data_IF_802370360929
#
_entry.id   IF_802370360929
#
_cell.length_a   1.000
_cell.length_b   1.000
_cell.length_c   1.000
_cell.angle_alpha   90.00
_cell.angle_beta   90.00
_cell.angle_gamma   90.00
#
_symmetry.space_group_name_H-M   'P 1'
#
loop_
_entity.id
_entity.type
_entity.pdbx_description
1 polymer ?
#
# COMPACT_ATOMS: atom_id res chain seq x y z
N UNK A 1 -2.73 22.21 10.79
CA UNK A 1 -0.99 22.35 10.70
C UNK A 1 -0.76 23.72 10.93
N UNK A 2 -0.77 23.82 12.17
CA UNK A 2 -0.26 25.22 13.59
C UNK A 2 1.12 25.24 12.84
N UNK A 3 1.81 26.80 13.35
CA UNK A 3 2.75 26.70 13.39
C UNK A 3 3.70 25.80 14.48
N UNK A 4 3.02 24.94 15.75
CA UNK A 4 4.20 24.23 16.54
C UNK A 4 4.93 23.35 15.75
N UNK A 5 3.76 22.54 14.78
CA UNK A 5 4.56 21.56 14.27
C UNK A 5 5.40 21.72 13.32
N UNK A 6 5.41 22.77 12.17
CA UNK A 6 6.42 23.70 11.38
C UNK A 6 7.89 24.02 12.66
N UNK A 7 8.10 23.89 13.68
CA UNK A 7 8.78 24.80 14.48
C UNK A 7 9.54 23.24 15.32
N UNK A 8 8.39 22.18 15.54
CA UNK A 8 9.33 21.21 16.04
C UNK A 8 9.85 20.07 15.05
N UNK A 9 9.25 20.13 13.39
CA UNK A 9 9.57 19.64 12.07
C UNK A 9 11.69 20.04 12.09
N UNK A 10 11.47 21.07 12.18
CA UNK A 10 12.85 22.06 12.12
C UNK A 10 13.75 22.06 12.87
N UNK A 11 13.31 21.43 14.60
CA UNK A 11 14.03 21.35 15.44
C UNK A 11 14.41 19.92 15.46
N UNK A 12 13.50 18.63 15.34
CA UNK A 12 14.03 17.32 14.38
C UNK A 12 15.12 17.59 13.35
N UNK A 13 15.35 18.43 12.73
CA UNK A 13 15.36 18.03 11.22
C UNK A 13 14.85 17.56 9.99
N UNK A 14 13.84 17.81 10.62
CA UNK A 14 12.71 17.33 9.25
C UNK A 14 12.57 18.81 7.75
N UNK A 15 12.24 18.25 6.91
CA UNK A 15 11.74 19.00 5.86
C UNK A 15 11.09 19.57 5.53
N UNK A 16 9.83 18.71 6.31
CA UNK A 16 8.34 19.16 6.38
C UNK A 16 7.64 18.66 7.49
N UNK A 17 6.29 19.59 7.83
CA UNK A 17 5.96 19.43 8.73
C UNK A 17 5.37 18.35 8.55
N UNK A 18 4.89 17.83 7.54
CA UNK A 18 4.11 16.64 6.43
C UNK A 18 5.15 15.21 7.36
N UNK A 19 6.16 15.32 7.85
CA UNK A 19 7.14 14.18 8.49
C UNK A 19 5.72 13.66 9.66
N UNK A 20 4.90 14.85 10.22
CA UNK A 20 4.43 13.94 11.29
C UNK A 20 3.25 13.55 10.84
N UNK A 21 2.51 13.52 9.66
CA UNK A 21 1.64 12.76 9.02
C UNK A 21 1.97 11.32 8.90
N UNK A 22 3.04 11.52 8.22
CA UNK A 22 3.33 9.77 7.99
C UNK A 22 3.91 9.50 9.45
N UNK A 23 4.31 9.75 10.82
CA UNK A 23 4.34 9.72 11.77
C UNK A 23 3.23 9.17 12.71
N UNK A 24 2.17 9.86 12.08
CA UNK A 24 0.84 9.18 13.03
C UNK A 24 0.08 8.28 12.34
N UNK A 25 0.24 7.91 10.54
CA UNK A 25 -0.53 7.03 9.62
C UNK A 25 0.16 5.92 10.53
N UNK A 26 1.40 5.71 10.70
CA UNK A 26 2.70 4.65 11.14
C UNK A 26 1.87 4.26 12.12
N UNK A 27 1.99 4.94 13.41
CA UNK A 27 1.41 4.92 14.47
C UNK A 27 0.03 4.15 14.63
N UNK A 28 -1.35 4.63 13.76
CA UNK A 28 -2.23 4.27 13.74
C UNK A 28 -2.28 2.73 12.66
N UNK A 29 -1.52 2.75 11.86
CA UNK A 29 -1.45 1.72 10.69
C UNK A 29 -0.69 0.25 10.99
N UNK A 30 0.63 0.82 11.45
CA UNK A 30 1.40 -0.35 11.53
C UNK A 30 2.31 -0.33 10.02
N UNK A 31 2.84 0.66 9.36
CA UNK A 31 3.14 0.68 8.32
C UNK A 31 4.39 0.55 7.58
N UNK A 32 5.43 0.81 8.36
CA UNK A 32 6.86 0.66 8.21
C UNK A 32 7.28 -0.07 9.06
N UNK A 33 8.18 -1.42 8.91
CA UNK A 33 8.70 -2.13 9.37
C UNK A 33 10.41 -1.89 9.27
N UNK A 34 11.63 -2.87 10.05
CA UNK A 34 12.72 -2.27 9.23
C UNK A 34 13.03 -3.46 8.17
N UNK A 35 13.58 -2.86 7.43
CA UNK A 35 13.93 -3.81 6.43
C UNK A 35 12.86 -3.31 4.81
N UNK A 36 12.29 -2.93 5.31
CA UNK A 36 10.89 -2.48 4.12
C UNK A 36 11.95 -1.91 2.94
N UNK A 37 11.06 -2.35 1.63
CA UNK A 37 11.17 -1.26 0.80
C UNK A 37 9.70 -0.64 0.54
N UNK A 38 10.44 0.88 1.01
CA UNK A 38 9.24 1.84 0.65
C UNK A 38 9.56 2.83 -0.45
N UNK A 39 8.21 3.32 -1.09
CA UNK A 39 8.04 3.74 -2.36
C UNK A 39 7.51 4.95 -1.70
N UNK A 40 7.56 6.60 -1.74
CA UNK A 40 7.14 7.47 -1.72
C UNK A 40 6.75 8.22 -3.22
N UNK A 41 5.40 8.29 -3.10
CA UNK A 41 5.02 9.05 -4.61
C UNK A 41 4.17 10.16 -3.99
N UNK A 42 4.96 11.49 -4.56
CA UNK A 42 4.79 13.20 -4.25
C UNK A 42 5.33 13.41 -3.14
N UNK A 43 6.85 13.01 -3.09
CA UNK A 43 7.55 13.24 -1.96
C UNK A 43 8.11 14.18 -1.83
N UNK A 44 8.13 15.25 -2.23
CA UNK A 44 8.78 16.39 -2.14
C UNK A 44 8.12 17.51 -0.96
N UNK A 45 9.19 17.70 -0.55
CA UNK A 45 10.46 18.10 -0.09
C UNK A 45 11.20 16.92 0.05
N UNK A 46 10.88 15.85 0.85
CA UNK A 46 11.72 15.17 1.23
C UNK A 46 11.18 14.41 2.53
N UNK A 47 10.43 14.91 3.58
CA UNK A 47 9.68 14.91 4.60
C UNK A 47 9.67 13.38 5.14
N UNK A 48 8.34 12.71 4.24
CA UNK A 48 8.37 11.44 4.41
C UNK A 48 8.95 10.61 4.20
N UNK A 49 9.95 11.00 3.03
CA UNK A 49 11.20 9.76 2.84
C UNK A 49 12.42 10.34 4.36
N UNK A 50 11.98 11.34 4.97
CA UNK A 50 13.54 11.25 5.37
C UNK A 50 12.52 10.22 7.31
N UNK A 51 11.21 9.91 7.31
CA UNK A 51 10.71 9.33 8.36
C UNK A 51 10.42 8.05 7.69
N UNK A 52 10.66 7.32 6.70
CA UNK A 52 10.04 6.10 5.96
C UNK A 52 11.70 5.76 6.04
N UNK A 53 13.01 6.36 5.51
CA UNK A 53 14.56 5.76 5.93
C UNK A 53 14.75 5.65 7.40
N UNK A 54 14.27 6.55 7.99
CA UNK A 54 14.71 6.09 9.69
C UNK A 54 13.97 4.88 10.09
N UNK A 55 12.58 4.30 9.64
CA UNK A 55 11.66 3.26 10.31
C UNK A 55 12.82 2.26 9.34
N UNK A 56 12.40 2.32 8.51
CA UNK A 56 13.44 1.44 7.59
C UNK A 56 14.81 0.88 7.73
N UNK A 57 15.19 1.40 8.51
CA UNK A 57 16.85 1.24 8.77
C UNK A 57 17.79 1.02 7.61
N UNK A 58 19.02 0.75 8.01
CA UNK A 58 19.77 0.10 6.98
C UNK A 58 19.98 -0.90 6.20
N UNK A 59 19.30 -1.28 6.76
CA UNK A 59 18.38 -2.97 5.44
C UNK A 59 17.77 -2.68 4.54
N UNK A 60 16.54 -1.68 4.79
CA UNK A 60 15.35 -1.27 4.29
C UNK A 60 16.07 -0.27 2.71
N UNK A 61 15.13 -0.11 2.18
CA UNK A 61 15.15 0.61 0.42
C UNK A 61 14.56 1.40 0.62
N UNK A 62 14.49 3.33 0.64
CA UNK A 62 13.68 4.18 0.44
C UNK A 62 13.72 4.40 -0.99
N UNK A 63 12.65 5.09 -1.92
CA UNK A 63 12.56 5.56 -3.28
C UNK A 63 11.56 6.60 -3.49
N UNK A 64 11.73 7.96 -3.31
CA UNK A 64 10.66 9.11 -3.39
C UNK A 64 10.74 9.36 -4.67
N UNK A 65 9.55 9.89 -5.21
CA UNK A 65 9.07 10.21 -6.82
C UNK A 65 8.28 11.41 -6.86
N UNK A 66 9.05 12.46 -7.28
CA UNK A 66 8.33 13.14 -7.49
C UNK A 66 8.91 14.86 -8.96
N UNK A 67 7.34 15.17 -9.09
CA UNK A 67 8.01 16.49 -10.74
C UNK A 67 8.98 17.02 -10.19
N UNK A 68 9.00 17.46 -9.09
CA UNK A 68 10.08 18.40 -8.32
C UNK A 68 11.77 17.69 -7.75
N UNK A 69 12.42 18.44 -7.74
CA UNK A 69 13.57 18.24 -7.51
C UNK A 69 14.19 17.65 -5.89
N UNK A 70 14.07 16.94 -5.58
CA UNK A 70 14.49 16.64 -4.33
C UNK A 70 15.91 16.91 -3.79
N UNK A 71 16.30 17.49 -2.85
CA UNK A 71 17.61 17.26 -2.64
C UNK A 71 18.23 16.41 -2.17
N UNK A 72 19.13 15.34 -1.79
CA UNK A 72 19.64 14.65 -1.98
C UNK A 72 19.41 14.26 -0.37
N UNK A 73 19.19 12.86 -0.04
CA UNK A 73 18.95 12.82 1.38
C UNK A 73 19.61 11.42 1.69
N UNK A 74 20.86 11.14 2.53
CA UNK A 74 21.55 9.91 2.28
C UNK A 74 20.77 8.78 2.84
N UNK A 75 21.25 7.52 2.53
CA UNK A 75 20.23 6.22 2.23
C UNK A 75 18.83 6.21 1.19
N UNK A 76 18.30 7.49 0.52
CA UNK A 76 17.18 7.48 -0.29
C UNK A 76 17.77 7.84 -1.81
N UNK A 77 16.65 6.91 -2.14
CA UNK A 77 16.62 7.02 -3.89
C UNK A 77 16.04 8.10 -4.22
N UNK A 78 15.93 9.00 -5.99
CA UNK A 78 14.81 9.47 -6.21
C UNK A 78 15.10 9.74 -7.35
N UNK A 79 13.48 9.33 -7.92
CA UNK A 79 12.95 9.53 -9.61
C UNK A 79 12.56 10.70 -9.84
N UNK A 80 13.05 11.59 -10.49
CA UNK A 80 12.23 12.52 -11.26
C UNK A 80 11.25 12.54 -12.42
N UNK A 81 10.19 12.87 -11.46
CA UNK A 81 9.56 12.62 -13.00
C UNK A 81 7.37 12.64 -12.16
N UNK A 82 6.34 12.82 -13.10
CA UNK A 82 5.28 13.04 -13.20
C UNK A 82 4.26 11.70 -13.11
N UNK A 83 3.82 10.96 -11.77
CA UNK A 83 3.23 9.75 -11.69
C UNK A 83 1.90 9.81 -12.80
N UNK A 84 1.65 10.70 -12.99
CA UNK A 84 0.06 10.68 -13.79
C UNK A 84 0.81 10.47 -15.61
N UNK A 85 2.01 10.04 -15.87
CA UNK A 85 2.85 9.80 -16.71
C UNK A 85 3.03 8.52 -17.21
N UNK A 86 2.61 7.39 -17.85
CA UNK A 86 3.14 5.86 -18.02
C UNK A 86 4.61 5.73 -18.05
N UNK A 87 5.76 6.79 -18.42
CA UNK A 87 6.94 6.36 -18.47
C UNK A 87 7.54 6.45 -17.01
N UNK A 88 6.90 7.48 -16.50
CA UNK A 88 7.33 7.74 -15.01
C UNK A 88 7.09 5.94 -13.79
N UNK A 89 5.95 5.81 -14.18
CA UNK A 89 5.85 4.77 -13.67
C UNK A 89 6.20 3.55 -14.24
N UNK A 90 6.39 3.63 -15.54
CA UNK A 90 7.42 2.18 -16.06
C UNK A 90 9.06 2.16 -15.39
N UNK A 91 9.72 3.74 -15.47
CA UNK A 91 10.81 3.84 -14.77
C UNK A 91 10.97 3.66 -13.05
N UNK A 92 9.31 3.33 -12.63
CA UNK A 92 9.42 3.78 -11.41
C UNK A 92 9.07 2.04 -11.16
N UNK A 93 8.96 1.62 -11.73
CA UNK A 93 8.76 -0.34 -11.54
C UNK A 93 10.25 -0.85 -12.26
N UNK A 94 10.49 -0.54 -13.20
CA UNK A 94 12.17 -0.61 -13.43
C UNK A 94 13.28 -0.76 -12.38
N UNK A 95 13.09 0.42 -11.61
CA UNK A 95 13.90 0.72 -10.40
C UNK A 95 13.80 0.28 -9.63
N UNK A 96 12.50 0.48 -8.70
CA UNK A 96 11.86 -0.44 -7.80
C UNK A 96 12.18 -2.02 -7.83
N UNK A 97 11.37 -2.61 -8.73
CA UNK A 97 10.97 -3.95 -8.60
C UNK A 97 10.14 -4.29 -7.92
N UNK A 98 10.51 -5.04 -6.70
CA UNK A 98 9.11 -4.99 -5.60
C UNK A 98 9.22 -4.20 -4.62
N UNK A 99 7.99 -3.80 -3.77
CA UNK A 99 8.06 -3.11 -2.80
C UNK A 99 6.99 -3.68 -1.61
N UNK A 100 7.56 -3.37 -0.25
CA UNK A 100 6.54 -3.61 0.78
C UNK A 100 5.70 -2.50 0.96
N UNK A 101 5.94 -1.49 0.80
CA UNK A 101 4.71 0.03 0.98
C UNK A 101 4.92 0.92 -0.20
N UNK A 102 4.00 1.06 -0.59
CA UNK A 102 3.60 2.58 -1.61
C UNK A 102 3.07 3.75 -0.18
N UNK A 103 3.70 4.92 -0.17
CA UNK A 103 3.04 5.65 0.45
C UNK A 103 2.90 6.90 -0.42
N UNK A 104 1.58 7.40 -0.50
CA UNK A 104 1.28 8.94 -1.55
C UNK A 104 0.67 9.70 -0.82
N UNK A 105 1.55 11.27 -0.52
CA UNK A 105 1.10 12.66 -0.45
C UNK A 105 0.97 13.42 -1.59
N UNK A 106 0.62 12.71 -2.64
CA UNK A 106 0.06 13.47 -3.99
C UNK A 106 -1.46 14.42 -3.63
N UNK A 107 -1.01 15.43 -3.93
CA UNK A 107 -1.85 16.79 -4.60
C UNK A 107 -1.97 17.49 -5.65
N UNK A 108 -3.16 17.86 -6.01
CA UNK A 108 -3.43 18.15 -7.10
C UNK A 108 -3.40 20.20 -6.74
N UNK A 109 -2.67 20.90 -7.85
CA UNK A 109 -2.85 21.98 -7.82
C UNK A 109 -4.07 22.58 -7.23
N UNK A 110 -4.47 23.34 -6.44
CA UNK A 110 -5.76 23.61 -6.01
C UNK A 110 -6.20 24.70 -6.77
N UNK A 111 -7.64 24.33 -7.43
CA UNK A 111 -8.25 25.70 -8.04
C UNK A 111 -9.25 26.38 -7.22
N UNK A 112 -9.32 25.51 -6.11
CA UNK A 112 -10.43 26.60 -5.36
C UNK A 112 -11.63 25.70 -5.60
N UNK A 113 -12.23 25.27 -6.44
CA UNK A 113 -13.56 24.86 -6.85
C UNK A 113 -13.33 23.29 -6.03
N UNK A 114 -14.21 23.34 -5.38
CA UNK A 114 -13.97 21.90 -4.85
C UNK A 114 -14.37 20.48 -5.33
N UNK A 115 -15.40 20.80 -6.25
CA UNK A 115 -15.67 19.14 -7.13
C UNK A 115 -14.92 19.06 -8.08
N UNK A 116 -13.63 19.99 -8.73
CA UNK A 116 -12.39 19.74 -9.92
C UNK A 116 -11.86 19.71 -8.81
N UNK A 117 -11.16 19.52 -7.35
CA UNK A 117 -10.11 19.76 -6.64
C UNK A 117 -10.59 18.12 -6.34
N UNK A 118 -11.26 18.16 -5.70
CA UNK A 118 -12.07 16.22 -5.43
C UNK A 118 -11.24 15.28 -6.28
N UNK A 119 -12.25 15.85 -7.69
CA UNK A 119 -11.60 15.09 -8.96
C UNK A 119 -10.40 14.51 -8.89
N UNK A 120 -9.78 15.65 -9.35
CA UNK A 120 -8.30 15.70 -9.63
C UNK A 120 -7.44 14.76 -8.17
N UNK A 121 -8.20 15.10 -7.24
CA UNK A 121 -7.21 14.12 -5.85
C UNK A 121 -7.50 12.63 -5.73
N UNK A 122 -8.83 12.61 -6.31
CA UNK A 122 -9.15 10.50 -6.65
C UNK A 122 -8.65 10.30 -7.77
N UNK A 123 -8.16 10.92 -8.69
CA UNK A 123 -7.51 10.86 -10.21
C UNK A 123 -6.35 10.52 -9.41
N UNK A 124 -5.38 11.00 -8.83
CA UNK A 124 -3.98 11.62 -7.93
C UNK A 124 -4.20 9.41 -7.09
N UNK A 125 -5.18 9.34 -6.22
CA UNK A 125 -5.19 8.44 -5.24
C UNK A 125 -5.61 7.21 -6.30
N UNK A 126 -6.06 7.24 -7.63
CA UNK A 126 -6.08 5.60 -7.82
C UNK A 126 -5.07 5.53 -8.93
N UNK A 127 -4.00 6.65 -9.45
CA UNK A 127 -2.76 6.50 -9.92
C UNK A 127 -1.96 6.14 -8.72
N UNK A 128 -1.64 6.55 -7.77
CA UNK A 128 -1.12 6.05 -6.64
C UNK A 128 -1.50 4.17 -6.06
N UNK A 129 -3.01 4.08 -6.09
CA UNK A 129 -3.03 2.30 -5.97
C UNK A 129 -2.84 1.62 -7.47
N UNK A 130 -3.02 1.85 -8.23
CA UNK A 130 -2.44 1.26 -9.67
C UNK A 130 -1.13 0.69 -9.84
N UNK A 131 -0.45 2.50 -9.37
CA UNK A 131 0.93 2.01 -8.87
C UNK A 131 1.20 0.52 -7.97
N UNK A 132 0.71 1.11 -7.33
CA UNK A 132 1.20 -0.06 -5.81
C UNK A 132 0.55 -1.49 -6.05
N UNK A 133 -0.61 -1.92 -6.84
CA UNK A 133 -1.27 -3.05 -6.71
C UNK A 133 0.36 -3.48 -8.46
N UNK A 134 1.20 -2.69 -8.76
CA UNK A 134 2.34 -3.29 -9.81
C UNK A 134 3.62 -3.45 -9.08
N UNK A 135 4.00 -2.83 -7.84
CA UNK A 135 4.90 -3.19 -7.02
C UNK A 135 4.75 -3.84 -5.94
N UNK A 136 3.86 -3.37 -5.32
CA UNK A 136 3.58 -4.62 -3.97
C UNK A 136 3.50 -5.94 -4.00
N UNK A 137 4.54 -6.63 -3.13
CA UNK A 137 4.65 -8.08 -2.40
C UNK A 137 3.26 -8.88 -1.87
N UNK A 138 2.83 -9.90 -2.13
CA UNK A 138 1.63 -10.44 -1.37
C UNK A 138 1.98 -9.75 0.42
N UNK A 139 1.23 -9.16 0.64
CA UNK A 139 1.08 -8.92 2.62
C UNK A 139 1.29 -7.23 2.32
N UNK A 140 2.33 -7.02 1.23
CA UNK A 140 2.65 -5.29 1.39
C UNK A 140 1.63 -4.56 1.41
N UNK A 141 1.90 -2.75 1.95
CA UNK A 141 1.05 -1.81 2.25
C UNK A 141 0.47 -1.00 1.21
N UNK A 142 -0.37 -0.02 0.86
CA UNK A 142 -0.73 1.20 0.42
C UNK A 142 -1.33 2.03 1.23
N UNK A 143 -0.75 3.25 1.05
CA UNK A 143 -1.68 4.67 1.72
C UNK A 143 -1.74 5.46 0.32
N UNK A 144 -2.75 6.33 0.20
CA UNK A 144 -2.68 7.63 -0.56
C UNK A 144 -3.97 8.32 0.10
N UNK A 145 -3.45 9.76 -0.48
CA UNK A 145 -4.26 10.65 0.12
C UNK A 145 -5.52 10.93 -0.76
N UNK A 146 -6.43 11.32 -0.35
CA UNK A 146 -7.81 11.77 -1.08
C UNK A 146 -8.22 12.73 -0.96
N UNK A 147 -8.85 13.54 -0.67
CA UNK A 147 -9.67 14.74 -0.62
C UNK A 147 -11.12 14.16 -0.20
N UNK A 148 -11.61 14.07 1.05
CA UNK A 148 -13.20 13.76 1.23
C UNK A 148 -14.47 14.33 0.14
N UNK A 149 -15.01 13.43 -0.43
CA UNK A 149 -15.94 13.98 -1.55
C UNK A 149 -16.89 12.91 -2.02
N UNK A 150 -17.80 12.99 -2.97
CA UNK A 150 -18.72 11.76 -3.71
C UNK A 150 -17.50 10.54 -3.86
N UNK A 151 -16.80 10.42 -4.89
CA UNK A 151 -16.48 9.37 -5.22
C UNK A 151 -15.54 8.75 -4.76
N UNK A 152 -15.13 8.90 -3.44
CA UNK A 152 -14.10 8.37 -2.32
C UNK A 152 -14.86 6.88 -2.26
N UNK A 153 -16.16 6.52 -1.75
CA UNK A 153 -16.30 5.09 -1.11
C UNK A 153 -16.45 4.66 -2.68
N UNK A 154 -16.99 5.17 -4.36
CA UNK A 154 -16.56 4.33 -5.26
C UNK A 154 -14.86 3.89 -5.35
N UNK A 155 -14.11 4.57 -5.01
CA UNK A 155 -12.54 4.71 -4.96
C UNK A 155 -12.12 3.57 -4.14
N UNK A 156 -12.50 3.52 -3.13
CA UNK A 156 -12.73 2.51 -1.91
C UNK A 156 -13.33 1.13 -2.28
N UNK A 157 -14.34 0.87 -2.88
CA UNK A 157 -14.72 -0.05 -3.48
C UNK A 157 -14.09 -1.01 -4.66
N UNK A 158 -13.90 -0.17 -4.98
CA UNK A 158 -13.14 -0.32 -6.32
C UNK A 158 -11.85 -1.08 -5.88
N UNK A 159 -10.72 -1.10 -4.79
CA UNK A 159 -9.44 -1.00 -4.08
C UNK A 159 -9.52 -2.51 -3.32
N UNK A 160 -10.98 -2.86 -2.37
CA UNK A 160 -11.14 -3.17 -1.44
C UNK A 160 -10.84 -4.77 -1.52
N UNK A 161 -11.19 -5.31 -2.66
CA UNK A 161 -10.83 -7.03 -3.00
C UNK A 161 -9.44 -7.17 -3.56
N UNK A 162 -8.40 -6.26 -3.43
CA UNK A 162 -7.13 -6.60 -3.64
C UNK A 162 -6.24 -6.39 -2.60
N UNK A 163 -6.74 -6.22 -0.80
CA UNK A 163 -6.09 -6.09 0.10
C UNK A 163 -7.13 -7.23 1.41
N UNK A 164 -6.48 -7.41 1.96
CA UNK A 164 -7.01 -8.00 3.72
C UNK A 164 -8.48 -7.11 4.08
N UNK A 165 -8.04 -5.81 3.58
CA UNK A 165 -8.99 -4.81 4.68
C UNK A 165 -8.32 -3.56 3.88
N UNK A 166 -9.78 -2.59 3.58
CA UNK A 166 -9.19 -0.84 3.51
C UNK A 166 -9.91 -0.14 4.34
N UNK A 167 -9.05 1.19 5.07
CA UNK A 167 -9.66 1.78 5.90
C UNK A 167 -9.23 3.35 5.65
N UNK A 168 -9.90 4.22 6.12
CA UNK A 168 -9.97 5.77 6.14
C UNK A 168 -9.06 5.57 7.77
N UNK A 169 -8.29 6.92 7.14
CA UNK A 169 -7.48 7.56 8.44
C UNK A 169 -7.82 8.92 8.01
N UNK A 170 -8.03 9.97 9.63
CA UNK A 170 -7.90 10.99 9.15
C UNK A 170 -6.90 11.76 10.04
N UNK A 171 -6.05 12.26 9.63
CA UNK A 171 -4.90 13.03 10.16
C UNK A 171 -5.42 13.99 11.48
N UNK A 172 -4.99 14.30 12.66
CA UNK A 172 -4.91 14.52 13.93
C UNK A 172 -4.58 16.42 13.34
N UNK A 173 -3.34 16.11 12.53
CA UNK A 173 -2.52 17.22 12.11
C UNK A 173 -3.29 18.63 11.10
N UNK A 174 -4.41 17.97 10.65
CA UNK A 174 -5.26 18.45 9.09
C UNK A 174 -5.86 20.27 9.63
N UNK A 175 -5.65 21.26 9.05
CA UNK A 175 -6.16 22.16 9.52
C UNK A 175 -7.76 22.00 9.48
N UNK A 176 -8.76 22.95 9.90
CA UNK A 176 -10.35 22.98 10.43
C UNK A 176 -10.81 23.54 8.76
N UNK A 177 -9.70 23.34 7.28
CA UNK A 177 -10.47 23.61 5.70
C UNK A 177 -10.30 23.00 5.68
N UNK A 178 -9.44 21.55 5.39
CA UNK A 178 -8.84 20.65 4.17
C UNK A 178 -9.57 19.04 4.78
N UNK A 179 -10.33 18.84 3.88
CA UNK A 179 -11.11 17.87 3.93
C UNK A 179 -10.02 16.61 3.15
N UNK A 180 -8.99 16.49 4.15
CA UNK A 180 -8.10 15.32 3.69
C UNK A 180 -8.26 14.13 4.27
N UNK A 181 -8.22 12.76 3.61
CA UNK A 181 -8.48 11.37 4.50
C UNK A 181 -7.02 10.70 3.35
N UNK A 182 -6.70 9.99 4.65
CA UNK A 182 -5.46 8.36 3.69
C UNK A 182 -6.96 7.60 3.46
N UNK A 183 -6.71 7.03 2.42
CA UNK A 183 -7.06 5.20 2.02
C UNK A 183 -5.86 4.67 2.57
N UNK A 184 -6.01 3.64 3.45
CA UNK A 184 -5.36 2.59 3.87
C UNK A 184 -5.35 1.05 3.43
N UNK A 185 -4.83 0.56 2.34
CA UNK A 185 -4.97 -1.06 2.38
C UNK A 185 -3.79 -1.90 2.78
N UNK A 186 -4.51 -2.75 2.97
CA UNK A 186 -3.72 -3.56 4.06
C UNK A 186 -3.88 -4.95 3.33
N UNK A 187 -2.22 -5.43 3.31
CA UNK A 187 -1.88 -6.85 3.01
C UNK A 187 -2.47 -6.98 1.70
N UNK A 188 -1.90 -6.69 0.42
CA UNK A 188 -1.87 -6.83 -0.57
C UNK A 188 -2.23 -8.59 -1.04
N UNK A 189 -3.64 -8.87 -1.84
CA UNK A 189 -3.89 -9.79 -1.93
C UNK A 189 -3.39 -9.92 -3.91
N UNK A 190 -2.58 -11.44 -3.96
CA UNK A 190 -2.04 -11.47 -4.77
C UNK A 190 -2.64 -13.39 -5.66
N UNK A 191 -3.39 -13.70 -4.60
CA UNK A 191 -3.72 -15.24 -4.56
C UNK A 191 -4.42 -15.39 -6.03
N UNK A 192 -4.35 -16.58 -6.72
CA UNK A 192 -4.74 -16.94 -7.84
C UNK A 192 -6.02 -17.64 -7.76
N UNK A 193 -6.80 -16.96 -6.31
CA UNK A 193 -8.06 -17.69 -6.21
C UNK A 193 -8.82 -16.86 -5.39
N UNK A 194 -10.38 -16.96 -5.05
CA UNK A 194 -11.01 -15.76 -4.50
C UNK A 194 -12.18 -16.49 -3.56
N UNK A 195 -12.34 -16.14 -2.21
CA UNK A 195 -13.50 -16.49 -1.37
C UNK A 195 -14.45 -17.35 -2.37
N UNK A 196 -14.94 -18.41 -2.21
CA UNK A 196 -16.23 -18.97 -2.92
C UNK A 196 -15.72 -19.44 -4.09
N UNK A 197 -14.54 -19.69 -4.10
CA UNK A 197 -13.92 -20.68 -5.58
C UNK A 197 -14.42 -22.05 -5.26
N UNK A 198 -14.39 -23.06 -6.64
CA UNK A 198 -14.75 -24.25 -6.33
C UNK A 198 -13.90 -24.71 -7.62
N UNK A 199 -12.70 -25.19 -6.87
CA UNK A 199 -11.58 -25.83 -7.73
C UNK A 199 -11.23 -27.61 -7.40
N UNK A 200 -10.93 -28.42 -8.25
CA UNK A 200 -10.45 -29.66 -7.88
C UNK A 200 -8.38 -29.10 -8.01
N UNK A 201 -8.38 -29.96 -6.71
CA UNK A 201 -7.04 -29.40 -6.29
C UNK A 201 -5.71 -30.52 -5.98
N UNK A 202 -4.87 -30.91 -6.59
CA UNK A 202 -4.01 -32.12 -5.72
C UNK A 202 -3.60 -31.60 -4.30
N UNK A 203 -3.63 -32.99 -3.30
CA UNK A 203 -2.85 -32.46 -1.87
C UNK A 203 -1.69 -32.96 -2.33
N UNK A 204 -0.46 -31.93 -2.29
CA UNK A 204 0.77 -32.45 -2.11
C UNK A 204 2.12 -32.61 -1.23
N UNK A 205 1.08 -32.41 -0.13
CA UNK A 205 1.85 -32.33 1.46
C UNK A 205 1.00 -32.36 2.42
N UNK A 206 1.57 -32.89 3.84
CA UNK A 206 0.05 -32.65 5.14
C UNK A 206 1.18 -31.75 6.33
N UNK A 207 0.50 -30.96 6.44
CA UNK A 207 1.30 -30.00 7.83
C UNK A 207 1.39 -30.65 9.25
N UNK A 208 1.46 -30.04 10.17
CA UNK A 208 1.53 -30.31 11.28
C UNK A 208 0.44 -30.64 11.93
N UNK A 209 -0.59 -30.12 11.52
CA UNK A 209 -2.38 -29.76 12.24
C UNK A 209 -3.35 -30.93 11.53
N UNK A 210 -2.21 -32.26 10.50
CA UNK A 210 -2.88 -33.26 9.67
C UNK A 210 -3.36 -32.31 8.81
N UNK A 211 -3.61 -30.80 8.29
CA UNK A 211 -4.12 -30.05 7.04
C UNK A 211 -3.70 -30.73 5.64
N UNK A 212 -4.47 -31.31 4.77
CA UNK A 212 -3.61 -31.49 3.52
C UNK A 212 -3.24 -29.76 3.33
N UNK A 213 -2.19 -30.23 2.28
CA UNK A 213 -1.38 -28.64 1.78
C UNK A 213 -1.20 -29.16 0.21
N UNK A 214 -2.19 -28.08 -0.10
CA UNK A 214 -2.50 -27.94 -1.94
C UNK A 214 -2.03 -26.80 -2.42
N UNK A 215 -1.27 -27.17 -3.43
CA UNK A 215 -1.10 -25.32 -4.30
C UNK A 215 -1.97 -25.45 -5.77
N UNK A 216 -2.04 -24.00 -5.97
CA UNK A 216 -2.34 -23.60 -6.96
C UNK A 216 -1.82 -22.55 -7.56
N UNK A 217 -0.90 -22.74 -8.43
CA UNK A 217 0.13 -21.62 -9.41
C UNK A 217 1.53 -21.11 -8.35
N UNK A 218 1.73 -22.10 -7.24
CA UNK A 218 2.52 -21.84 -6.48
C UNK A 218 1.56 -21.16 -4.93
N UNK A 219 0.42 -20.31 -4.90
CA UNK A 219 0.04 -20.28 -4.14
C UNK A 219 -0.70 -21.77 -3.09
N UNK A 220 -0.70 -21.93 -1.66
CA UNK A 220 -0.84 -22.32 -0.40
C UNK A 220 -2.15 -22.53 0.06
N UNK A 221 -2.94 -23.76 -0.24
CA UNK A 221 -4.50 -23.51 0.56
C UNK A 221 -3.93 -24.81 1.54
N UNK A 222 -4.62 -24.74 2.31
CA UNK A 222 -4.40 -25.47 3.54
C UNK A 222 -6.06 -26.58 3.42
N UNK A 223 -6.47 -27.79 3.26
CA UNK A 223 -7.53 -28.45 3.25
C UNK A 223 -7.60 -29.57 4.52
N UNK A 224 -7.84 -29.21 5.50
CA UNK A 224 -8.73 -30.01 6.41
C UNK A 224 -9.32 -31.43 6.11
N UNK A 225 -8.49 -32.41 6.82
CA UNK A 225 -9.26 -33.73 6.50
C UNK A 225 -8.80 -34.53 5.15
N UNK A 226 -7.64 -34.02 4.65
CA UNK A 226 -7.09 -34.77 3.22
C UNK A 226 -5.71 -35.32 3.29
N UNK A 227 -5.39 -36.24 2.31
CA UNK A 227 -3.47 -36.91 2.50
C UNK A 227 -3.34 -36.38 1.13
N UNK A 228 -1.83 -36.47 1.86
CA UNK A 228 -1.09 -36.17 0.08
C UNK A 228 -1.01 -37.23 -0.71
N UNK A 229 -1.13 -36.98 -2.12
CA UNK A 229 -1.35 -38.04 -2.95
C UNK A 229 -2.81 -38.14 -3.54
N UNK A 230 -3.78 -37.80 -2.91
CA UNK A 230 -5.12 -37.46 -3.11
C UNK A 230 -5.73 -36.44 -3.76
N UNK A 231 -6.02 -36.31 -5.14
CA UNK A 231 -7.04 -35.36 -5.82
C UNK A 231 -8.31 -35.04 -5.30
N UNK A 232 -8.44 -33.91 -5.02
CA UNK A 232 -9.86 -33.65 -4.09
C UNK A 232 -10.61 -31.90 -5.29
N UNK A 233 -12.08 -32.11 -5.17
CA UNK A 233 -12.83 -30.79 -5.37
C UNK A 233 -12.64 -30.33 -4.00
N UNK A 234 -12.73 -28.82 -3.91
CA UNK A 234 -12.68 -27.89 -2.52
C UNK A 234 -13.27 -26.74 -3.14
N UNK A 235 -13.52 -26.24 -2.09
CA UNK A 235 -14.46 -24.81 -1.81
C UNK A 235 -13.33 -23.96 -1.41
N UNK A 236 -12.68 -22.88 -1.66
CA UNK A 236 -11.99 -21.43 -1.04
C UNK A 236 -13.00 -20.75 0.26
N UNK A 237 -12.75 -21.46 0.91
CA UNK A 237 -13.24 -20.73 2.52
C UNK A 237 -12.85 -18.92 2.80
N UNK A 238 -11.26 -19.17 3.02
CA UNK A 238 -10.57 -17.40 3.07
C UNK A 238 -9.04 -17.68 2.61
N UNK A 239 -8.80 -16.35 1.72
CA UNK A 239 -7.14 -16.07 1.51
C UNK A 239 -6.91 -15.08 2.29
N UNK A 240 -5.81 -15.38 2.54
CA UNK A 240 -4.70 -14.37 2.87
C UNK A 240 -3.69 -14.03 1.84
N UNK A 241 -2.79 -13.29 2.04
CA UNK A 241 -1.93 -12.67 0.88
C UNK A 241 -0.82 -13.88 0.44
N UNK A 242 -0.65 -14.71 1.60
CA UNK A 242 0.31 -16.06 0.59
C UNK A 242 -0.25 -17.41 1.05
N UNK A 243 -1.56 -17.50 1.76
CA UNK A 243 -1.72 -18.94 1.67
C UNK A 243 -3.46 -18.60 1.87
N UNK A 244 -4.32 -19.49 1.75
CA UNK A 244 -5.49 -19.48 1.85
C UNK A 244 -6.18 -21.01 2.60
N UNK A 245 -7.31 -21.27 2.19
CA UNK A 245 -8.41 -22.22 3.30
C UNK A 245 -9.12 -22.39 2.34
N UNK A 246 -9.80 -24.30 2.45
CA UNK A 246 -10.20 -24.73 1.65
C UNK A 246 -11.09 -25.70 2.43
N UNK A 247 -12.28 -25.88 2.21
CA UNK A 247 -13.17 -27.02 2.53
C UNK A 247 -13.58 -28.37 1.34
N UNK A 248 -13.52 -29.48 1.68
CA UNK A 248 -13.43 -30.20 0.52
C UNK A 248 -15.40 -30.23 0.28
N UNK A 249 -15.93 -30.01 -0.90
CA UNK A 249 -16.71 -29.94 -1.31
C UNK A 249 -18.02 -31.72 -1.75
N UNK A 250 -19.22 -31.88 -1.24
CA UNK A 250 -19.37 -32.99 -1.20
C UNK A 250 -19.77 -33.05 -2.10
#
# INVERSE_FOLDING_TARGET
>A
MTDEYYNRAKQEGYRSRAAYKLKQLDREADLIAAGDTVVDLGAAPGGWLQVANKLAGESGTVVGVDRQRIDPIEGVETVRGDMTETSTRETVFEHVGEADLVVSDMAPDMTGEYELDHARSVHLARTAFETALELLTPGGDVVAKVFEGPDVDDLRANIDGEFEYVRSVHPEASRDASSELYLVGKGRLTAPVVEGDRLEVDVVDVGDERDGIAKVDGYTLFVPGTEAGTTVDVRVTDVKPRFGFAELVE
#
